data_IF_413908511977
#
_entry.id   IF_413908511977
#
_cell.length_a   1.000
_cell.length_b   1.000
_cell.length_c   1.000
_cell.angle_alpha   90.00
_cell.angle_beta   90.00
_cell.angle_gamma   90.00
#
_symmetry.space_group_name_H-M   'P 1'
#
loop_
_entity.id
_entity.type
_entity.pdbx_description
1 polymer ?
#
# COMPACT_ATOMS: atom_id res chain seq x y z
N UNK A 1 -3.48 -11.15 -14.54
CA UNK A 1 -4.09 -10.74 -13.23
C UNK A 1 -5.03 -9.68 -13.21
N UNK A 2 -4.80 -8.97 -14.28
CA UNK A 2 -6.19 -7.74 -14.79
C UNK A 2 -6.07 -7.44 -16.10
N UNK A 3 -5.62 -8.09 -16.95
CA UNK A 3 -4.85 -8.28 -18.41
C UNK A 3 -6.09 -7.19 -19.30
N UNK A 4 -7.36 -7.89 -19.30
CA UNK A 4 -7.79 -6.77 -20.40
C UNK A 4 -9.28 -7.07 -18.94
N UNK A 5 -9.27 -7.25 -18.12
CA UNK A 5 -9.75 -7.09 -17.35
C UNK A 5 -10.17 -8.63 -16.15
N UNK A 6 -10.83 -8.36 -14.79
CA UNK A 6 -11.21 -9.78 -13.93
C UNK A 6 -12.59 -8.99 -13.73
N UNK A 7 -13.17 -10.15 -13.32
CA UNK A 7 -14.96 -10.00 -13.34
C UNK A 7 -14.57 -10.07 -11.29
N UNK A 8 -15.15 -9.26 -11.12
CA UNK A 8 -15.29 -9.86 -9.33
C UNK A 8 -16.68 -10.77 -9.12
N UNK A 9 -16.45 -11.16 -7.74
CA UNK A 9 -17.84 -11.75 -7.04
C UNK A 9 -18.96 -10.74 -6.96
N UNK A 10 -20.09 -10.85 -6.73
CA UNK A 10 -20.88 -10.21 -6.23
C UNK A 10 -20.65 -9.41 -4.73
N UNK A 11 -19.76 -10.00 -3.70
CA UNK A 11 -18.95 -9.07 -2.88
C UNK A 11 -17.86 -8.59 -3.04
N UNK A 12 -17.94 -7.93 -4.76
CA UNK A 12 -16.19 -7.52 -4.60
C UNK A 12 -15.19 -8.05 -4.33
N UNK A 13 -15.16 -9.51 -4.44
CA UNK A 13 -13.95 -9.93 -4.04
C UNK A 13 -13.49 -11.04 -5.40
N UNK A 14 -11.89 -10.99 -5.43
CA UNK A 14 -11.26 -11.95 -6.45
C UNK A 14 -11.99 -13.20 -6.41
N UNK A 15 -12.27 -14.03 -7.46
CA UNK A 15 -13.23 -15.61 -7.77
C UNK A 15 -12.32 -16.25 -7.14
N UNK A 16 -12.23 -17.23 -6.70
CA UNK A 16 -11.46 -18.62 -5.96
C UNK A 16 -10.41 -19.12 -7.05
N UNK A 17 -10.87 -19.25 -8.27
CA UNK A 17 -9.94 -19.88 -9.08
C UNK A 17 -8.73 -18.74 -9.51
N UNK A 18 -9.04 -17.33 -9.61
CA UNK A 18 -7.84 -16.42 -9.43
C UNK A 18 -7.17 -16.18 -8.26
N UNK A 19 -7.74 -16.56 -7.39
CA UNK A 19 -7.02 -16.15 -5.83
C UNK A 19 -5.99 -17.76 -5.97
N UNK A 20 -6.55 -18.71 -6.46
CA UNK A 20 -4.99 -19.55 -6.30
C UNK A 20 -4.22 -19.59 -7.21
N UNK A 21 -4.57 -19.17 -8.88
CA UNK A 21 -3.56 -19.04 -9.53
C UNK A 21 -2.53 -17.29 -9.01
N UNK A 22 -3.25 -16.43 -8.48
CA UNK A 22 -2.43 -15.76 -7.71
C UNK A 22 -1.39 -16.08 -6.50
N UNK A 23 -1.83 -16.78 -5.66
CA UNK A 23 -1.38 -17.45 -4.81
C UNK A 23 -0.32 -18.35 -5.32
N UNK A 24 -0.02 -19.04 -6.26
CA UNK A 24 0.98 -19.71 -6.77
C UNK A 24 1.43 -18.97 -7.50
N UNK A 25 1.11 -18.30 -8.19
CA UNK A 25 2.14 -17.20 -8.77
C UNK A 25 3.26 -16.25 -7.89
N UNK A 26 2.44 -16.11 -6.60
CA UNK A 26 3.24 -15.28 -5.51
C UNK A 26 4.20 -16.61 -4.72
N UNK A 27 4.21 -17.48 -5.01
CA UNK A 27 5.13 -18.43 -3.94
C UNK A 27 4.49 -18.57 -2.78
N UNK A 28 3.05 -18.37 -2.79
CA UNK A 28 2.54 -18.55 -1.73
C UNK A 28 2.39 -19.87 -1.01
N UNK A 29 2.36 -21.46 -1.77
CA UNK A 29 2.53 -22.63 -1.51
C UNK A 29 3.34 -22.71 -0.44
N UNK A 30 4.37 -22.22 -0.72
CA UNK A 30 5.92 -22.81 0.30
C UNK A 30 5.70 -22.22 1.66
N UNK A 31 4.67 -21.12 1.91
CA UNK A 31 4.71 -20.37 3.24
C UNK A 31 3.81 -20.22 4.02
N UNK A 32 2.59 -19.96 3.53
CA UNK A 32 1.03 -19.47 3.40
C UNK A 32 0.78 -20.24 4.11
N UNK A 33 0.02 -20.86 5.31
CA UNK A 33 -0.85 -21.85 6.25
C UNK A 33 -2.11 -21.90 5.75
N UNK A 34 -3.09 -22.17 4.86
CA UNK A 34 -4.17 -23.35 4.81
C UNK A 34 -4.50 -22.81 3.43
N UNK A 35 -5.82 -23.22 2.62
CA UNK A 35 -6.48 -23.37 1.71
C UNK A 35 -5.94 -21.63 0.77
N UNK A 36 -5.44 -21.40 -0.37
CA UNK A 36 -5.14 -20.58 -1.13
C UNK A 36 -5.79 -20.31 -2.18
N UNK A 37 -7.41 -20.24 -1.57
CA UNK A 37 -8.61 -20.27 -2.68
C UNK A 37 -9.28 -19.68 -2.81
N UNK A 38 -9.13 -18.39 -1.39
CA UNK A 38 -10.75 -17.25 -1.01
C UNK A 38 -9.40 -15.97 -0.69
N UNK A 39 -9.70 -15.05 -1.25
CA UNK A 39 -9.37 -13.06 -1.08
C UNK A 39 -9.16 -13.77 0.81
N UNK A 40 -10.69 -13.51 1.17
CA UNK A 40 -10.65 -13.31 2.30
C UNK A 40 -9.67 -14.33 4.03
N UNK A 41 -9.59 -15.40 2.71
CA UNK A 41 -8.53 -16.23 3.77
C UNK A 41 -7.02 -16.28 3.37
N UNK A 42 -6.67 -15.30 2.52
CA UNK A 42 -5.28 -14.98 1.49
C UNK A 42 -5.18 -13.93 2.31
N UNK A 43 -4.35 -13.28 3.08
CA UNK A 43 -3.75 -12.27 3.25
C UNK A 43 -3.22 -11.25 2.67
N UNK A 44 -1.53 -12.09 1.58
CA UNK A 44 -1.51 -11.61 0.72
C UNK A 44 -2.22 -10.91 -0.46
N UNK A 45 -3.07 -11.92 -1.01
CA UNK A 45 -3.87 -11.56 -2.17
C UNK A 45 -4.83 -10.32 -1.59
N UNK A 46 -5.48 -9.85 -0.48
CA UNK A 46 -6.49 -9.21 -0.20
C UNK A 46 -5.59 -8.21 -0.63
N UNK A 47 -4.18 -7.83 0.52
CA UNK A 47 -3.26 -6.71 0.66
C UNK A 47 -3.20 -6.23 -0.76
N UNK A 48 -2.44 -7.04 -1.61
CA UNK A 48 -2.20 -6.42 -3.34
C UNK A 48 -3.06 -6.23 -3.91
N UNK A 49 -4.98 -6.99 -3.44
CA UNK A 49 -5.98 -5.84 -4.26
C UNK A 49 -6.24 -4.87 -3.69
N UNK A 50 -6.09 -4.34 -2.60
CA UNK A 50 -6.59 -3.91 -2.20
C UNK A 50 -5.18 -2.26 -2.34
N UNK A 51 -4.00 -2.66 -2.25
CA UNK A 51 -2.91 -1.94 -2.56
C UNK A 51 -2.72 -1.17 -3.94
N UNK A 52 -3.08 -2.07 -5.07
CA UNK A 52 -3.51 -1.84 -6.43
C UNK A 52 -4.83 -1.00 -6.73
N UNK A 53 -5.55 -1.07 -5.72
CA UNK A 53 -6.91 -0.21 -5.76
C UNK A 53 -6.65 1.19 -5.29
N UNK A 54 -5.97 1.79 -3.83
CA UNK A 54 -5.37 2.62 -3.45
C UNK A 54 -4.52 3.50 -3.86
N UNK A 55 -3.79 2.81 -5.02
CA UNK A 55 -2.69 3.40 -5.94
C UNK A 55 -3.42 3.61 -7.21
N UNK A 56 -4.82 3.35 -7.50
CA UNK A 56 -5.10 3.73 -8.72
C UNK A 56 -4.57 2.76 -9.58
N UNK A 57 -3.88 1.64 -9.78
CA UNK A 57 -3.41 0.84 -10.70
C UNK A 57 -4.64 0.13 -11.39
N UNK A 58 -5.50 0.13 -10.78
CA UNK A 58 -6.53 -0.82 -11.14
C UNK A 58 -8.29 0.75 -10.65
N UNK A 59 -9.30 -0.13 -11.24
CA UNK A 59 -10.57 0.48 -11.08
C UNK A 59 -11.70 -0.14 -11.40
N UNK A 60 -12.73 -0.09 -10.85
CA UNK A 60 -13.90 -0.96 -10.98
C UNK A 60 -14.89 -0.51 -11.91
N UNK A 61 -15.22 -1.23 -12.82
CA UNK A 61 -16.12 -0.39 -13.78
C UNK A 61 -17.51 -1.86 -14.12
N UNK A 62 -18.77 -1.36 -13.09
CA UNK A 62 -19.15 -2.74 -13.59
C UNK A 62 -19.19 -4.17 -13.31
N UNK A 63 -18.37 -3.78 -11.72
CA UNK A 63 -18.26 -5.43 -11.22
C UNK A 63 -17.19 -6.14 -11.86
N UNK A 64 -16.42 -5.13 -12.48
CA UNK A 64 -14.77 -5.65 -13.51
C UNK A 64 -13.96 -5.05 -13.01
N UNK A 65 -13.07 -5.28 -12.71
CA UNK A 65 -11.35 -4.56 -12.44
C UNK A 65 -10.63 -4.54 -13.33
N UNK A 66 -10.18 -3.15 -13.93
CA UNK A 66 -9.80 -3.04 -15.21
C UNK A 66 -7.97 -2.48 -14.80
N UNK A 67 -7.04 -2.66 -15.76
CA UNK A 67 -6.26 -2.03 -14.92
C UNK A 67 -5.67 -0.60 -15.94
N UNK A 68 -5.39 0.12 -15.03
CA UNK A 68 -5.46 1.95 -15.33
C UNK A 68 -4.13 1.64 -16.29
N UNK A 69 -4.08 3.37 -17.13
CA UNK A 69 -2.77 3.32 -18.05
C UNK A 69 -1.10 2.64 -16.85
N UNK A 70 -0.95 3.32 -16.00
CA UNK A 70 -0.29 3.14 -14.98
C UNK A 70 -0.18 1.76 -14.94
N UNK A 71 -1.23 0.82 -14.46
CA UNK A 71 -1.25 -0.74 -13.67
C UNK A 71 -0.83 -1.24 -15.45
N UNK A 72 -1.22 -0.98 -16.77
CA UNK A 72 -0.55 -1.79 -17.65
C UNK A 72 0.79 -1.28 -17.95
N UNK A 73 1.48 -0.36 -17.48
CA UNK A 73 2.67 0.35 -17.76
C UNK A 73 3.32 -0.81 -16.76
N UNK A 74 3.04 -0.99 -15.42
CA UNK A 74 3.05 -1.92 -14.60
C UNK A 74 3.62 -3.14 -15.15
N UNK A 75 2.48 -4.30 -15.49
CA UNK A 75 2.46 -5.47 -16.15
C UNK A 75 3.57 -5.55 -17.37
N UNK A 76 3.38 -4.50 -18.25
CA UNK A 76 4.68 -4.47 -18.95
C UNK A 76 6.13 -4.89 -18.83
N UNK A 77 6.15 -4.43 -17.65
CA UNK A 77 7.64 -4.68 -17.15
C UNK A 77 8.35 -3.72 -17.44
N UNK A 78 7.83 -2.53 -17.97
CA UNK A 78 8.81 -1.29 -18.63
C UNK A 78 9.56 -0.86 -17.71
N UNK A 79 10.50 -0.73 -17.51
CA UNK A 79 11.65 -0.03 -16.54
C UNK A 79 11.51 1.32 -16.14
N UNK A 80 11.60 1.22 -15.02
CA UNK A 80 10.70 2.40 -13.97
C UNK A 80 9.82 2.49 -13.25
N UNK A 81 9.49 0.82 -12.48
CA UNK A 81 8.09 0.91 -11.70
C UNK A 81 8.06 1.38 -10.42
N UNK A 82 9.44 1.97 -9.78
CA UNK A 82 9.68 3.08 -9.04
C UNK A 82 9.49 4.27 -9.29
N UNK A 83 8.99 5.04 -10.48
CA UNK A 83 8.89 6.32 -10.48
C UNK A 83 6.95 5.95 -10.77
N UNK A 84 6.47 5.06 -11.54
CA UNK A 84 5.35 5.31 -11.43
C UNK A 84 4.50 4.84 -9.75
N UNK A 85 4.94 4.10 -8.67
CA UNK A 85 4.86 4.25 -7.31
C UNK A 85 5.19 5.70 -7.08
N UNK A 86 6.43 6.34 -7.35
CA UNK A 86 6.43 7.47 -6.86
C UNK A 86 5.36 8.61 -7.21
N UNK A 87 4.88 8.55 -8.41
CA UNK A 87 3.57 9.37 -8.82
C UNK A 87 2.51 8.91 -8.34
N UNK A 88 2.06 8.24 -7.59
CA UNK A 88 0.82 7.39 -7.45
C UNK A 88 1.08 7.93 -5.04
N UNK A 89 2.32 8.81 -4.82
CA UNK A 89 2.18 9.05 -3.10
C UNK A 89 2.40 10.28 -3.43
N UNK A 90 1.61 10.97 -1.97
CA UNK A 90 0.95 10.03 -1.19
C UNK A 90 -0.30 10.12 -1.70
N UNK A 91 -0.98 8.80 -1.41
CA UNK A 91 -2.00 8.15 -1.64
C UNK A 91 -3.20 9.49 -1.77
N UNK A 92 -3.64 9.84 -2.68
CA UNK A 92 -4.99 10.65 -3.08
C UNK A 92 -5.79 10.41 -2.23
N UNK A 93 -6.84 11.09 -1.28
CA UNK A 93 -7.56 10.91 -0.50
C UNK A 93 -8.04 12.72 -0.91
N UNK A 94 -9.71 12.94 0.17
CA UNK A 94 -10.44 13.95 0.07
C UNK A 94 -10.53 14.27 1.13
N UNK A 95 -9.36 13.87 2.58
CA UNK A 95 -9.61 14.09 4.07
C UNK A 95 -8.24 14.95 4.07
N UNK A 96 -8.35 15.89 4.42
CA UNK A 96 -7.12 17.19 4.67
C UNK A 96 -6.12 16.03 5.45
N UNK A 97 -6.46 15.52 7.04
CA UNK A 97 -5.57 15.19 7.49
C UNK A 97 -5.12 13.68 6.86
N UNK A 98 -5.70 13.08 5.61
CA UNK A 98 -5.19 12.04 4.98
C UNK A 98 -4.10 12.40 4.27
N UNK A 99 -3.94 13.55 3.83
CA UNK A 99 -3.34 14.13 3.12
C UNK A 99 -1.80 14.76 3.85
N UNK A 100 -1.78 15.76 4.52
CA UNK A 100 -1.40 16.01 5.38
C UNK A 100 -0.03 14.56 6.17
N UNK A 101 -0.88 13.95 6.50
CA UNK A 101 -0.20 12.81 7.18
C UNK A 101 0.16 11.83 6.27
N UNK A 102 -0.04 11.76 4.79
CA UNK A 102 0.43 11.18 3.76
C UNK A 102 2.28 11.80 3.16
N UNK A 103 2.04 13.19 3.38
CA UNK A 103 3.43 13.86 3.02
C UNK A 103 4.20 13.87 4.33
N UNK A 104 3.75 13.47 5.18
CA UNK A 104 4.59 13.30 6.43
C UNK A 104 5.12 12.30 6.47
N UNK A 105 4.60 11.08 6.61
CA UNK A 105 4.77 9.85 6.51
C UNK A 105 5.98 9.79 5.32
N UNK A 106 6.25 10.38 3.92
CA UNK A 106 6.81 10.16 3.17
C UNK A 106 8.10 11.08 3.18
N UNK A 107 8.59 12.05 3.94
CA UNK A 107 9.79 12.93 4.91
C UNK A 107 9.61 12.01 6.01
N UNK A 108 9.14 10.87 6.86
CA UNK A 108 9.52 10.37 7.37
C UNK A 108 10.50 9.29 7.25
N UNK A 109 9.75 8.38 6.12
CA UNK A 109 10.39 7.49 5.45
C UNK A 109 11.79 7.98 4.53
N UNK A 110 11.78 8.64 3.92
CA UNK A 110 12.62 10.00 3.41
C UNK A 110 13.96 10.12 4.24
N UNK A 111 14.15 10.42 5.55
CA UNK A 111 15.10 11.17 6.35
C UNK A 111 15.94 9.73 6.98
N UNK A 112 15.76 8.67 7.04
CA UNK A 112 16.47 7.42 6.90
C UNK A 112 15.97 6.82 8.46
N UNK A 113 15.39 7.28 9.51
CA UNK A 113 14.32 6.98 10.60
C UNK A 113 14.69 5.18 10.38
N UNK A 114 14.84 4.64 11.76
CA UNK A 114 14.59 3.14 11.28
C UNK A 114 13.37 3.09 11.57
N UNK A 115 12.48 2.01 11.02
CA UNK A 115 11.03 1.71 10.40
C UNK A 115 10.25 1.64 11.77
N UNK A 116 11.03 1.10 13.05
CA UNK A 116 9.82 1.52 13.61
C UNK A 116 9.74 2.20 14.73
N UNK A 117 10.01 3.22 14.25
CA UNK A 117 10.22 4.95 14.54
C UNK A 117 8.85 5.45 14.36
N UNK A 118 8.78 5.02 12.56
CA UNK A 118 8.48 5.73 11.79
C UNK A 118 6.75 6.86 12.22
N UNK A 119 6.02 5.77 13.17
CA UNK A 119 4.58 5.98 13.88
C UNK A 119 4.48 7.06 14.72
N UNK A 120 5.62 7.18 15.43
CA UNK A 120 5.57 8.10 16.38
C UNK A 120 6.23 9.35 15.84
N UNK A 121 7.30 9.44 14.89
CA UNK A 121 7.44 10.99 14.18
C UNK A 121 6.39 11.35 13.38
N UNK A 122 5.72 10.36 12.93
CA UNK A 122 4.51 11.25 12.21
C UNK A 122 3.58 11.97 13.45
N UNK A 123 3.08 11.21 14.08
CA UNK A 123 2.25 11.25 15.47
C UNK A 123 2.70 13.17 15.59
N UNK A 124 4.31 12.73 16.09
CA UNK A 124 4.81 14.02 16.90
C UNK A 124 4.86 14.95 15.51
N UNK A 125 5.29 14.93 14.27
CA UNK A 125 5.24 16.15 13.68
C UNK A 125 3.73 16.47 13.08
N UNK A 126 2.65 16.32 13.16
CA UNK A 126 1.34 15.90 13.17
C UNK A 126 1.18 16.97 14.14
N UNK A 127 1.14 16.66 15.09
CA UNK A 127 1.05 17.29 16.53
C UNK A 127 1.59 18.58 16.22
N UNK A 128 2.63 18.44 16.31
CA UNK A 128 3.22 19.99 16.45
C UNK A 128 2.78 21.27 14.57
N UNK A 129 2.41 20.36 13.98
CA UNK A 129 1.58 21.33 12.89
C UNK A 129 -0.08 22.05 13.08
N UNK A 130 -0.61 21.36 14.74
CA UNK A 130 -1.71 21.30 14.89
C UNK A 130 -2.87 20.38 14.62
N UNK A 131 -2.87 19.04 14.28
CA UNK A 131 -3.50 17.88 14.10
C UNK A 131 -3.51 17.67 15.35
N UNK A 132 -5.07 17.70 15.88
CA UNK A 132 -5.82 16.86 17.24
C UNK A 132 -6.96 15.85 17.16
N UNK A 133 -6.63 15.11 17.67
CA UNK A 133 -7.60 14.13 17.92
C UNK A 133 -8.66 14.67 18.28
N UNK A 134 -10.39 14.33 17.59
CA UNK A 134 -11.42 14.40 17.72
C UNK A 134 -11.91 15.03 19.84
N UNK A 135 -11.03 14.68 20.49
CA UNK A 135 -11.26 14.30 21.86
C UNK A 135 -10.20 15.33 22.51
N UNK A 136 -9.44 16.69 21.53
CA UNK A 136 -8.70 17.41 22.04
C UNK A 136 -7.46 16.94 22.47
N UNK A 137 -7.12 15.75 22.22
CA UNK A 137 -5.72 15.31 22.34
C UNK A 137 -4.90 15.17 21.24
N UNK A 138 -3.56 15.57 21.92
CA UNK A 138 -2.17 14.99 20.86
C UNK A 138 -3.09 13.94 20.24
N UNK A 139 -1.89 13.99 18.73
CA UNK A 139 -2.28 12.56 17.61
C UNK A 139 -0.67 11.81 18.59
N UNK A 140 -1.23 10.51 18.93
CA UNK A 140 -0.47 10.23 19.82
C UNK A 140 -0.25 8.37 18.84
N UNK A 141 0.44 7.84 18.54
CA UNK A 141 -0.12 6.48 18.39
C UNK A 141 -0.27 5.41 18.80
N UNK A 142 -1.66 4.44 18.61
CA UNK A 142 -1.54 4.53 16.98
C UNK A 142 -2.68 5.58 16.42
N UNK A 143 -1.46 5.52 14.59
CA UNK A 143 -2.37 6.61 13.71
C UNK A 143 -3.71 6.28 13.73
N UNK A 144 -4.66 7.16 13.62
CA UNK A 144 -5.62 7.12 12.34
C UNK A 144 -5.96 6.57 11.38
N UNK A 145 -6.57 5.44 10.73
CA UNK A 145 -6.16 4.98 9.72
C UNK A 145 -5.75 5.87 8.74
N UNK A 146 -4.86 5.59 7.49
CA UNK A 146 -4.53 6.88 6.50
C UNK A 146 -4.03 5.81 5.53
N UNK A 147 -4.20 6.26 4.15
CA UNK A 147 -3.92 4.74 3.33
C UNK A 147 -2.20 4.71 2.83
N UNK A 148 -1.62 6.35 2.68
CA UNK A 148 0.08 6.19 2.63
C UNK A 148 0.34 5.31 3.53
N UNK A 149 0.50 5.41 4.68
CA UNK A 149 1.33 4.74 5.96
C UNK A 149 1.25 3.17 5.54
N UNK A 150 -0.22 2.85 5.20
CA UNK A 150 -0.70 1.53 4.90
C UNK A 150 0.49 1.02 3.68
N UNK A 151 0.20 1.70 3.31
CA UNK A 151 0.77 1.28 1.59
C UNK A 151 2.55 1.50 1.83
N UNK A 152 2.86 2.17 2.53
CA UNK A 152 4.57 2.33 2.91
C UNK A 152 4.58 0.65 3.97
N UNK A 153 4.14 0.70 5.24
CA UNK A 153 4.59 -0.48 5.51
C UNK A 153 4.23 -1.83 5.13
N UNK A 154 3.25 -2.04 4.11
CA UNK A 154 3.23 -2.95 3.16
C UNK A 154 4.33 -2.61 2.34
N UNK A 155 4.76 -1.85 1.80
CA UNK A 155 5.89 -2.58 0.78
C UNK A 155 6.79 -2.78 1.74
N UNK A 156 7.57 -2.28 3.19
CA UNK A 156 8.27 -2.53 3.74
C UNK A 156 8.29 -3.76 4.35
N UNK A 157 6.80 -4.10 4.91
CA UNK A 157 6.96 -5.49 5.46
C UNK A 157 6.71 -6.60 4.39
N UNK A 158 6.51 -6.21 3.30
CA UNK A 158 6.02 -7.34 2.09
C UNK A 158 5.07 -7.97 2.43
N UNK A 159 4.62 -9.10 1.39
CA UNK A 159 3.66 -9.97 1.69
C UNK A 159 3.59 -10.64 2.60
N UNK A 160 4.61 -11.37 3.32
CA UNK A 160 4.68 -12.05 4.74
C UNK A 160 4.20 -10.86 5.77
N UNK A 161 3.26 -11.85 6.66
CA UNK A 161 2.90 -10.96 8.08
C UNK A 161 4.13 -10.84 8.72
N UNK A 162 5.52 -10.18 8.76
CA UNK A 162 6.64 -10.28 9.52
C UNK A 162 6.47 -9.14 10.20
N UNK A 163 6.99 -9.31 11.99
CA UNK A 163 6.97 -8.05 12.43
C UNK A 163 7.51 -6.66 12.08
N UNK A 164 8.86 -7.11 11.64
CA UNK A 164 9.76 -6.28 11.23
C UNK A 164 9.99 -6.19 9.75
N UNK A 165 10.37 -5.15 9.19
CA UNK A 165 11.13 -4.41 7.74
C UNK A 165 12.13 -5.55 7.54
N UNK A 166 11.97 -5.96 5.96
CA UNK A 166 12.98 -5.99 5.30
C UNK A 166 14.20 -5.18 5.01
N UNK A 167 14.97 -4.82 5.87
CA UNK A 167 16.03 -3.73 5.56
C UNK A 167 16.44 -2.98 3.82
N UNK A 168 16.49 -4.41 2.88
CA UNK A 168 16.82 -3.23 1.58
C UNK A 168 15.57 -2.60 1.25
N UNK A 169 13.97 -3.31 1.24
CA UNK A 169 12.78 -2.79 1.24
C UNK A 169 12.78 -1.52 2.07
N UNK A 170 12.88 -0.75 3.43
CA UNK A 170 13.39 0.35 3.74
C UNK A 170 14.17 1.23 2.94
N UNK A 171 15.42 0.71 2.35
CA UNK A 171 16.26 1.38 1.86
C UNK A 171 15.46 1.79 0.66
N UNK A 172 15.03 1.25 -0.14
CA UNK A 172 14.28 1.42 -1.06
C UNK A 172 12.96 2.29 -1.26
N UNK A 173 12.46 2.09 -0.09
CA UNK A 173 11.26 3.12 0.40
C UNK A 173 11.83 4.17 0.97
N UNK A 174 12.64 4.72 1.35
CA UNK A 174 13.36 6.03 1.29
C UNK A 174 13.90 6.65 0.61
N UNK A 175 14.52 5.33 -0.68
CA UNK A 175 15.15 6.30 -2.03
C UNK A 175 13.60 6.80 -2.43
N UNK A 176 12.64 6.00 -2.85
CA UNK A 176 11.16 6.18 -2.99
C UNK A 176 10.51 7.60 -2.61
N UNK A 177 10.36 7.46 -1.60
CA UNK A 177 10.08 8.52 -0.59
C UNK A 177 10.44 10.03 -1.28
N UNK A 178 11.61 9.88 -1.14
CA UNK A 178 12.74 11.10 -1.73
C UNK A 178 12.56 11.51 -2.87
N UNK A 179 12.25 10.37 -3.78
CA UNK A 179 11.96 11.06 -4.93
C UNK A 179 10.45 11.58 -5.31
N UNK A 180 9.79 10.97 -4.37
CA UNK A 180 8.42 11.61 -4.31
C UNK A 180 8.31 13.10 -3.76
N UNK A 181 8.94 13.57 -2.83
CA UNK A 181 9.04 14.37 -2.25
C UNK A 181 9.59 15.97 -3.08
N UNK A 182 10.05 15.29 -4.06
CA UNK A 182 10.79 16.31 -5.30
C UNK A 182 10.16 16.66 -6.51
N UNK A 183 9.14 16.53 -6.46
CA UNK A 183 8.48 16.04 -7.49
C UNK A 183 7.22 17.55 -7.28
#
# INVERSE_FOLDING_TARGET
MVGDGLKLTQTGKIPPAQVSELSHALGLDQWYIGKLNREGRVYPVALLHELCRQLGFVYLRKGTLLPSKAGRALLSGAPGNGKLFAAKLPVATRKRFNEDAGWITLIVAGSGLPFHEWEFYIAEILGAIGWERSTGLVVLPPLPHNPTPDVLQILARGLRRTEEAEPERVVDLARLARVTCRQ
#
